data_IF_710807351410
#
_entry.id   IF_710807351410
#
_cell.length_a   1.000
_cell.length_b   1.000
_cell.length_c   1.000
_cell.angle_alpha   90.00
_cell.angle_beta   90.00
_cell.angle_gamma   90.00
#
_symmetry.space_group_name_H-M   'P 1'
#
loop_
_entity.id
_entity.type
_entity.pdbx_description
1 polymer ?
#
# COMPACT_ATOMS: atom_id res chain seq x y z
N UNK A 1 -10.26 18.96 -14.67
CA UNK A 1 -10.64 18.39 -13.82
C UNK A 1 -9.33 17.19 -13.01
N UNK A 2 -9.35 16.15 -14.19
CA UNK A 2 -8.64 15.40 -14.00
C UNK A 2 -6.61 15.44 -14.01
N UNK A 3 -6.51 16.86 -14.47
CA UNK A 3 -5.02 17.23 -14.22
C UNK A 3 -4.47 17.82 -12.76
N UNK A 4 -5.73 18.06 -12.16
CA UNK A 4 -5.34 18.94 -10.87
C UNK A 4 -6.10 17.77 -9.89
N UNK A 5 -6.45 16.96 -9.75
CA UNK A 5 -6.62 15.74 -8.89
C UNK A 5 -5.19 14.61 -9.11
N UNK A 6 -4.80 14.66 -10.20
CA UNK A 6 -3.63 14.07 -10.28
C UNK A 6 -2.13 14.48 -9.59
N UNK A 7 -1.98 15.91 -9.97
CA UNK A 7 -1.11 16.51 -8.87
C UNK A 7 -1.43 16.61 -7.43
N UNK A 8 -2.51 16.54 -6.99
CA UNK A 8 -2.68 16.43 -5.48
C UNK A 8 -2.35 15.14 -4.91
N UNK A 9 -2.40 14.40 -5.71
CA UNK A 9 -2.39 12.98 -4.53
C UNK A 9 -1.23 12.05 -4.93
N UNK A 10 -0.26 12.70 -5.80
CA UNK A 10 0.87 11.71 -5.96
C UNK A 10 2.15 12.75 -5.23
N UNK A 11 2.34 13.66 -5.58
CA UNK A 11 3.19 14.61 -4.89
C UNK A 11 3.14 14.71 -3.50
N UNK A 12 2.31 14.83 -2.55
CA UNK A 12 2.21 15.31 -1.36
C UNK A 12 2.43 13.82 -0.64
N UNK A 13 1.75 12.67 -1.17
CA UNK A 13 1.99 11.65 -0.70
C UNK A 13 3.88 11.22 -0.48
N UNK A 14 4.36 11.36 -1.73
CA UNK A 14 6.28 11.10 -2.10
C UNK A 14 7.12 12.09 -0.89
N UNK A 15 6.12 13.17 -0.52
CA UNK A 15 6.75 14.28 0.60
C UNK A 15 6.86 13.96 2.17
N UNK A 16 5.26 13.60 1.99
CA UNK A 16 5.27 12.65 3.72
C UNK A 16 6.14 11.97 3.92
N UNK A 17 6.28 10.71 3.42
CA UNK A 17 7.36 9.68 3.13
C UNK A 17 8.10 9.99 3.86
N UNK A 18 8.84 11.23 3.10
CA UNK A 18 10.08 11.30 3.08
C UNK A 18 10.66 12.21 4.12
N UNK A 19 9.59 13.11 4.75
CA UNK A 19 9.34 13.51 5.63
C UNK A 19 9.43 12.98 7.34
N UNK A 20 8.64 11.90 7.29
CA UNK A 20 8.88 11.12 8.21
C UNK A 20 10.18 10.43 8.54
N UNK A 21 10.80 9.45 7.26
CA UNK A 21 12.09 8.91 7.53
C UNK A 21 12.84 10.38 7.89
N UNK A 22 12.70 11.38 7.80
CA UNK A 22 13.76 12.50 8.16
C UNK A 22 13.68 12.95 8.74
N UNK A 23 12.39 12.60 9.83
CA UNK A 23 11.80 13.43 11.14
C UNK A 23 12.36 12.34 12.23
N UNK A 24 12.25 10.77 12.10
CA UNK A 24 12.94 9.88 12.68
C UNK A 24 14.51 9.65 12.58
N UNK A 25 15.08 10.03 11.63
CA UNK A 25 16.42 9.85 11.39
C UNK A 25 17.13 11.18 12.17
N UNK A 26 16.20 12.63 12.05
CA UNK A 26 16.60 14.00 12.53
C UNK A 26 16.69 13.60 14.65
N UNK A 27 15.56 12.79 14.75
CA UNK A 27 15.83 12.53 16.36
C UNK A 27 16.13 12.03 16.63
N UNK A 28 16.55 10.68 15.93
CA UNK A 28 18.56 9.83 16.58
C UNK A 28 19.28 10.40 16.29
N UNK A 29 19.67 11.65 15.60
CA UNK A 29 21.15 12.49 15.52
C UNK A 29 21.15 13.38 16.25
N UNK A 30 20.02 13.98 16.82
CA UNK A 30 20.02 14.40 17.70
C UNK A 30 19.91 14.14 19.20
N UNK A 31 19.30 13.23 19.98
CA UNK A 31 19.35 12.35 20.59
C UNK A 31 20.66 11.54 21.23
N UNK A 32 21.42 10.87 19.74
CA UNK A 32 22.89 10.61 20.42
C UNK A 32 23.52 11.76 20.79
N UNK A 33 23.58 13.08 20.44
CA UNK A 33 24.34 13.89 20.90
C UNK A 33 24.30 14.33 22.45
N UNK A 34 22.62 14.20 22.60
CA UNK A 34 21.94 14.55 23.78
C UNK A 34 23.19 13.55 24.75
N UNK A 35 23.14 12.39 24.04
CA UNK A 35 23.72 11.21 24.83
C UNK A 35 25.19 11.56 25.34
N UNK A 36 25.90 12.00 24.14
CA UNK A 36 27.30 12.36 24.28
C UNK A 36 27.76 13.43 25.23
N UNK A 37 26.88 14.51 24.93
CA UNK A 37 26.73 15.91 26.05
C UNK A 37 26.36 15.92 27.43
N UNK A 38 25.65 14.16 27.56
CA UNK A 38 25.26 13.77 28.81
C UNK A 38 26.61 13.24 29.41
N UNK A 39 27.49 12.27 28.80
CA UNK A 39 28.38 11.51 28.92
C UNK A 39 29.70 12.68 29.30
N UNK A 40 29.90 13.80 28.45
CA UNK A 40 30.71 14.84 28.62
C UNK A 40 30.50 15.80 30.48
N UNK A 41 28.47 16.04 30.32
CA UNK A 41 28.78 16.75 31.42
C UNK A 41 28.42 15.48 32.74
N UNK A 42 28.85 14.33 32.65
CA UNK A 42 29.02 14.04 33.62
C UNK A 42 30.67 13.76 34.35
N UNK A 43 31.25 13.26 33.29
CA UNK A 43 32.61 13.77 33.51
C UNK A 43 33.18 14.33 34.11
N UNK A 44 32.44 15.99 33.90
CA UNK A 44 32.88 17.24 34.39
C UNK A 44 32.24 17.14 36.21
N UNK A 45 30.81 16.82 35.97
CA UNK A 45 30.31 16.71 37.59
C UNK A 45 31.18 15.59 38.44
N UNK A 46 31.65 14.43 37.63
CA UNK A 46 32.45 13.49 38.36
C UNK A 46 33.96 14.44 39.13
N UNK A 47 34.41 14.89 38.25
CA UNK A 47 35.49 15.78 38.78
C UNK A 47 35.35 16.62 40.05
N UNK A 48 34.06 17.37 39.45
CA UNK A 48 33.91 18.46 40.74
C UNK A 48 33.48 17.98 41.88
N UNK A 49 32.56 17.17 41.89
CA UNK A 49 31.91 16.29 43.36
C UNK A 49 33.39 15.65 43.86
N UNK A 50 34.00 15.49 43.25
CA UNK A 50 35.44 14.75 43.92
C UNK A 50 36.42 15.42 44.34
N UNK A 51 36.11 16.53 43.73
CA UNK A 51 37.09 17.93 44.43
C UNK A 51 36.22 18.58 45.68
N UNK A 52 34.73 18.88 45.58
CA UNK A 52 34.10 19.61 46.55
C UNK A 52 33.93 18.70 47.48
N UNK A 53 33.58 17.53 47.40
CA UNK A 53 32.73 16.76 48.52
C UNK A 53 33.49 15.49 48.77
N UNK A 54 35.08 15.50 48.73
CA UNK A 54 36.20 14.36 48.76
C UNK A 54 36.18 14.17 50.52
N UNK A 55 36.60 13.18 50.30
CA UNK A 55 37.05 12.82 51.96
C UNK A 55 38.00 13.95 52.84
N UNK A 56 38.76 14.80 52.11
CA UNK A 56 39.45 16.11 52.64
C UNK A 56 38.86 16.75 53.39
N UNK A 57 37.33 17.23 52.76
CA UNK A 57 36.58 18.20 52.98
C UNK A 57 35.92 18.71 54.92
N UNK A 58 36.46 18.85 55.56
CA UNK A 58 35.60 18.93 56.52
C UNK A 58 34.33 19.99 57.01
N UNK A 59 33.61 19.84 55.76
CA UNK A 59 32.41 21.18 56.32
C UNK A 59 31.05 20.44 56.10
N UNK A 60 30.72 19.27 55.92
CA UNK A 60 29.39 18.70 56.28
C UNK A 60 29.28 17.24 56.86
N UNK A 61 28.14 17.72 58.06
CA UNK A 61 28.34 16.46 59.10
C UNK A 61 27.29 15.01 57.77
N UNK A 62 28.26 14.19 58.31
CA UNK A 62 28.27 13.02 57.60
C UNK A 62 28.02 12.84 55.77
N UNK A 63 28.95 12.03 55.72
CA UNK A 63 28.98 11.89 53.98
C UNK A 63 27.39 11.58 53.39
N UNK A 64 26.60 12.02 54.12
CA UNK A 64 24.85 12.14 52.99
C UNK A 64 24.87 12.74 52.07
N UNK A 65 26.01 14.04 51.24
CA UNK A 65 25.78 14.78 50.60
C UNK A 65 26.44 13.59 49.32
N UNK A 66 27.76 13.31 49.25
CA UNK A 66 28.08 12.63 48.80
C UNK A 66 27.66 11.50 48.20
N UNK A 67 26.97 11.08 49.33
CA UNK A 67 26.13 9.42 48.76
C UNK A 67 24.97 10.21 47.69
N UNK A 68 24.17 11.50 48.03
CA UNK A 68 23.36 11.51 47.04
C UNK A 68 23.39 12.13 45.98
N UNK A 69 25.24 12.68 46.25
CA UNK A 69 25.72 12.78 44.91
C UNK A 69 25.94 11.89 43.43
N UNK A 70 26.59 10.44 44.43
CA UNK A 70 26.74 9.12 44.00
C UNK A 70 25.36 8.53 43.25
N UNK A 71 24.35 8.58 43.89
CA UNK A 71 22.82 8.48 43.74
C UNK A 71 22.25 9.03 42.55
N UNK A 72 22.60 9.85 42.52
CA UNK A 72 21.92 10.92 41.76
C UNK A 72 22.92 10.65 40.36
N UNK A 73 24.37 10.42 40.33
CA UNK A 73 25.37 10.47 39.29
C UNK A 73 24.68 8.32 38.50
N UNK A 74 24.75 7.84 39.31
CA UNK A 74 24.51 6.73 38.57
C UNK A 74 22.90 6.38 38.55
N UNK A 75 21.86 6.95 38.88
CA UNK A 75 20.69 7.30 38.09
C UNK A 75 21.11 7.69 37.02
N UNK A 76 21.49 9.02 36.53
CA UNK A 76 21.61 9.75 35.54
C UNK A 76 22.54 8.59 34.54
N UNK A 77 23.75 8.31 34.96
CA UNK A 77 24.54 7.48 33.52
C UNK A 77 23.42 6.00 33.24
N UNK A 78 22.92 5.55 33.79
CA UNK A 78 21.56 4.75 33.86
C UNK A 78 20.21 4.92 32.89
N UNK A 79 19.71 6.41 33.08
CA UNK A 79 19.27 6.84 31.96
C UNK A 79 19.53 7.64 30.68
N UNK A 80 20.91 7.76 30.69
CA UNK A 80 21.58 7.99 29.53
C UNK A 80 21.79 6.57 28.46
N UNK A 81 22.57 5.52 29.49
CA UNK A 81 22.61 4.29 28.63
C UNK A 81 21.19 3.82 27.91
N UNK A 82 19.84 3.50 28.89
CA UNK A 82 18.89 3.76 28.24
C UNK A 82 18.52 4.12 26.65
N UNK A 83 18.46 5.13 27.16
CA UNK A 83 18.71 6.45 25.70
C UNK A 83 19.43 6.06 24.86
N UNK A 84 20.20 5.57 24.90
CA UNK A 84 21.56 5.10 23.68
C UNK A 84 20.92 3.97 23.38
N UNK A 85 20.56 3.06 24.05
CA UNK A 85 19.84 2.08 23.82
C UNK A 85 18.47 2.07 23.03
N UNK A 86 17.80 3.03 23.23
CA UNK A 86 16.52 3.09 22.54
C UNK A 86 16.75 4.02 21.29
N UNK A 87 17.91 4.75 21.18
CA UNK A 87 17.91 5.17 20.08
C UNK A 87 18.56 4.44 18.92
N UNK A 88 19.36 3.45 19.45
CA UNK A 88 19.98 2.34 18.69
C UNK A 88 18.69 1.20 18.15
N UNK A 89 17.64 0.89 19.10
CA UNK A 89 16.60 0.10 18.77
C UNK A 89 15.44 1.03 17.50
N UNK A 90 15.65 2.54 17.57
CA UNK A 90 14.72 3.23 16.85
C UNK A 90 15.94 3.07 15.10
N UNK A 91 17.23 3.02 15.56
CA UNK A 91 17.81 2.91 14.08
C UNK A 91 17.68 1.67 13.45
N UNK A 92 17.80 0.60 14.13
CA UNK A 92 17.40 -0.38 13.29
C UNK A 92 16.12 -1.34 13.60
N UNK A 93 15.21 -0.60 14.19
CA UNK A 93 13.71 -1.48 14.42
C UNK A 93 12.86 -0.77 13.20
N UNK A 94 13.22 1.30 13.43
CA UNK A 94 12.22 2.05 12.53
C UNK A 94 12.81 2.72 11.15
N UNK A 95 14.13 3.62 11.46
CA UNK A 95 14.45 4.00 10.46
C UNK A 95 14.94 3.65 9.36
N UNK A 96 15.98 2.04 9.90
CA UNK A 96 16.02 1.23 8.56
C UNK A 96 15.00 0.59 7.53
N UNK A 97 13.88 0.58 8.12
CA UNK A 97 13.24 -0.09 7.26
C UNK A 97 12.19 0.64 6.79
N UNK A 98 12.17 1.74 7.63
CA UNK A 98 11.28 3.07 7.03
C UNK A 98 12.08 3.62 5.48
N UNK A 99 13.21 3.67 5.83
CA UNK A 99 14.42 4.35 4.63
C UNK A 99 14.34 3.18 3.74
N UNK A 100 14.36 1.72 3.59
CA UNK A 100 14.28 0.72 2.56
C UNK A 100 12.80 0.43 2.00
N UNK A 101 11.96 1.12 2.66
CA UNK A 101 10.41 1.10 2.03
C UNK A 101 10.12 2.54 0.94
N UNK A 102 10.75 3.76 1.36
CA UNK A 102 11.00 4.73 0.62
C UNK A 102 12.17 4.27 -0.48
N UNK A 103 13.01 3.98 -0.60
CA UNK A 103 14.33 3.73 -1.03
C UNK A 103 13.79 2.38 -2.24
N UNK A 104 12.88 1.62 -1.66
CA UNK A 104 12.87 0.00 -2.24
C UNK A 104 12.15 -0.41 -3.20
N UNK A 105 12.45 -1.09 -3.98
CA UNK A 105 11.75 -1.58 -5.24
C UNK A 105 10.04 -1.44 -5.11
N UNK A 106 9.33 -1.82 -3.88
CA UNK A 106 7.45 -1.84 -4.09
C UNK A 106 7.34 -0.27 -4.39
N UNK A 107 7.71 0.39 -4.03
CA UNK A 107 7.38 1.78 -4.35
C UNK A 107 7.84 2.37 -5.43
N UNK A 108 8.79 2.04 -6.21
CA UNK A 108 9.47 2.20 -7.25
C UNK A 108 8.44 1.80 -8.92
N UNK A 109 8.04 0.53 -8.11
CA UNK A 109 7.41 -0.45 -9.18
C UNK A 109 6.05 -0.08 -9.07
N UNK A 110 5.33 0.14 -8.60
CA UNK A 110 4.29 0.89 -8.16
C UNK A 110 3.84 2.14 -9.06
N UNK A 111 5.02 2.45 -8.96
CA UNK A 111 5.37 3.91 -9.84
C UNK A 111 5.34 3.95 -11.38
N UNK A 112 6.18 2.91 -11.64
CA UNK A 112 6.22 1.98 -12.99
C UNK A 112 5.37 1.61 -13.59
N UNK A 113 4.34 1.14 -12.54
CA UNK A 113 3.51 0.25 -13.19
C UNK A 113 1.95 1.67 -13.51
N UNK A 114 1.66 2.40 -12.47
CA UNK A 114 0.87 3.97 -12.79
C UNK A 114 1.34 4.03 -14.57
N UNK A 115 2.76 4.82 -14.18
CA UNK A 115 3.24 5.62 -15.56
C UNK A 115 3.13 4.70 -16.85
N UNK A 116 3.29 3.51 -16.90
CA UNK A 116 2.50 2.10 -17.36
C UNK A 116 1.31 2.62 -18.50
N UNK A 117 -0.07 2.50 -17.40
CA UNK A 117 -1.28 2.80 -17.48
C UNK A 117 -1.46 3.90 -18.27
N UNK A 118 -1.19 4.92 -17.71
CA UNK A 118 -1.02 6.27 -17.94
C UNK A 118 -0.65 6.52 -19.44
N UNK A 119 0.10 5.82 -19.97
CA UNK A 119 0.94 6.41 -21.36
C UNK A 119 0.13 4.91 -22.10
N UNK A 120 -0.24 4.16 -21.74
CA UNK A 120 -1.31 2.64 -22.48
C UNK A 120 -2.57 3.53 -22.63
N UNK A 121 -3.49 4.38 -21.83
CA UNK A 121 -4.31 5.12 -21.92
C UNK A 121 -4.47 6.47 -22.57
N UNK A 122 -3.46 7.39 -23.10
CA UNK A 122 -3.04 8.39 -23.71
C UNK A 122 -3.22 7.70 -25.11
N UNK A 123 -2.28 6.43 -25.01
CA UNK A 123 -2.31 6.33 -26.97
C UNK A 123 -3.28 5.73 -27.24
N UNK A 124 -3.81 5.18 -26.46
CA UNK A 124 -5.71 4.46 -26.63
C UNK A 124 -6.79 6.00 -27.40
N UNK A 125 -6.47 6.88 -26.24
CA UNK A 125 -7.10 8.09 -26.36
C UNK A 125 -6.99 8.88 -27.76
N UNK A 126 -5.37 9.01 -28.18
CA UNK A 126 -4.94 9.41 -29.21
C UNK A 126 -5.31 8.78 -30.70
N UNK A 127 -5.33 7.49 -30.89
CA UNK A 127 -5.82 6.52 -31.73
C UNK A 127 -6.92 7.03 -31.77
N UNK A 128 -8.23 6.90 -30.40
CA UNK A 128 -9.79 7.41 -31.16
C UNK A 128 -9.86 8.84 -31.44
N UNK A 129 -8.85 9.72 -31.19
CA UNK A 129 -9.20 10.97 -31.87
C UNK A 129 -8.83 10.85 -33.28
N UNK A 130 -7.74 10.12 -33.62
CA UNK A 130 -7.08 9.82 -34.89
C UNK A 130 -8.29 9.04 -36.14
N UNK A 131 -9.03 8.50 -35.60
CA UNK A 131 -10.03 7.76 -35.95
C UNK A 131 -11.13 8.57 -36.35
N UNK A 132 -11.67 9.01 -34.88
CA UNK A 132 -12.38 10.13 -35.45
C UNK A 132 -12.12 11.44 -36.66
N UNK A 133 -11.21 11.77 -36.58
CA UNK A 133 -10.69 12.87 -37.48
C UNK A 133 -10.48 12.06 -38.93
N UNK A 134 -9.77 10.61 -38.78
CA UNK A 134 -10.04 10.38 -40.45
C UNK A 134 -12.07 10.17 -41.13
N UNK A 135 -13.10 9.48 -40.27
CA UNK A 135 -13.96 9.50 -40.94
C UNK A 135 -14.85 10.85 -40.58
N UNK A 136 -14.76 12.37 -39.76
CA UNK A 136 -15.06 13.67 -40.26
C UNK A 136 -14.34 14.32 -41.24
N UNK A 137 -13.12 13.80 -41.73
CA UNK A 137 -12.11 14.72 -42.83
C UNK A 137 -12.54 13.78 -44.35
N UNK A 138 -13.59 12.93 -44.12
CA UNK A 138 -14.21 12.59 -45.72
C UNK A 138 -15.65 13.48 -46.14
N UNK A 139 -15.49 14.26 -47.10
CA UNK A 139 -16.80 15.41 -47.44
C UNK A 139 -17.43 13.69 -47.79
N UNK A 140 -18.74 14.20 -47.73
CA UNK A 140 -19.45 12.82 -47.82
C UNK A 140 -20.07 13.47 -49.47
N UNK A 141 -19.78 12.98 -50.48
CA UNK A 141 -20.25 12.62 -51.80
C UNK A 141 -21.73 12.33 -51.62
N UNK A 142 -22.93 13.59 -51.09
CA UNK A 142 -24.31 13.24 -51.60
C UNK A 142 -24.49 13.40 -52.25
N UNK A 143 -24.36 11.77 -53.52
CA UNK A 143 -25.37 11.31 -54.24
C UNK A 143 -26.46 10.89 -54.13
N UNK A 144 -27.71 11.82 -54.12
CA UNK A 144 -29.10 11.47 -54.24
C UNK A 144 -29.32 10.27 -54.54
N UNK A 145 -29.33 9.03 -54.69
CA UNK A 145 -29.85 8.07 -55.12
C UNK A 145 -31.09 7.37 -54.62
N UNK A 146 -32.54 7.76 -55.23
CA UNK A 146 -33.70 7.33 -54.29
C UNK A 146 -33.47 5.81 -54.02
N UNK A 147 -33.45 5.40 -53.27
CA UNK A 147 -33.52 3.90 -52.16
C UNK A 147 -35.00 3.52 -53.14
N UNK A 148 -35.24 2.34 -53.56
CA UNK A 148 -36.78 1.85 -54.37
C UNK A 148 -37.14 1.29 -53.03
N UNK A 149 -38.63 1.74 -53.27
CA UNK A 149 -39.64 1.31 -51.77
C UNK A 149 -40.05 -0.05 -51.79
N UNK A 150 -39.99 -0.44 -50.57
CA UNK A 150 -39.98 -2.07 -50.76
C UNK A 150 -41.33 -2.12 -50.47
N UNK A 151 -41.25 -4.40 -51.86
CA UNK A 151 -42.39 -4.57 -52.25
C UNK A 151 -43.70 -4.65 -51.14
N UNK A 152 -44.77 -4.17 -52.21
CA UNK A 152 -46.31 -4.10 -50.94
C UNK A 152 -46.20 -5.70 -50.69
N UNK A 153 -46.45 -5.93 -49.00
CA UNK A 153 -46.83 -7.28 -48.86
C UNK A 153 -48.51 -7.22 -49.53
N UNK A 154 -48.49 -7.97 -49.59
CA UNK A 154 -50.34 -8.96 -50.03
C UNK A 154 -50.60 -10.15 -48.80
N UNK A 155 -51.28 -9.86 -48.15
CA UNK A 155 -51.52 -10.42 -46.64
C UNK A 155 -52.41 -11.54 -47.65
N UNK A 156 -52.13 -12.51 -48.06
CA UNK A 156 -52.83 -13.34 -47.97
C UNK A 156 -53.36 -14.49 -47.40
N UNK A 157 -54.45 -14.13 -46.95
CA UNK A 157 -55.97 -14.81 -46.30
C UNK A 157 -55.95 -16.10 -46.28
N UNK A 158 -55.44 -16.90 -46.01
CA UNK A 158 -55.26 -18.24 -46.12
C UNK A 158 -55.68 -19.04 -45.07
N UNK A 159 -57.37 -18.84 -45.08
CA UNK A 159 -58.00 -19.43 -44.01
C UNK A 159 -58.32 -21.20 -44.58
N UNK A 160 -57.47 -22.02 -43.85
CA UNK A 160 -57.52 -23.44 -43.51
C UNK A 160 -58.20 -23.92 -42.75
N UNK A 161 -59.03 -24.55 -42.16
CA UNK A 161 -59.11 -25.77 -41.16
C UNK A 161 -58.04 -26.69 -40.95
N UNK A 162 -58.13 -27.18 -39.43
CA UNK A 162 -57.55 -28.69 -39.09
C UNK A 162 -59.06 -29.32 -39.56
N UNK A 163 -58.88 -30.57 -38.98
CA UNK A 163 -57.69 -31.94 -38.96
C UNK A 163 -57.61 -33.13 -39.55
N UNK A 164 -56.67 -33.81 -40.05
CA UNK A 164 -56.32 -34.77 -40.02
C UNK A 164 -55.07 -35.79 -40.14
N UNK A 165 -54.31 -36.53 -39.22
CA UNK A 165 -53.48 -37.89 -38.94
C UNK A 165 -52.70 -38.09 -40.24
N UNK A 166 -51.71 -38.50 -39.76
CA UNK A 166 -50.35 -39.71 -39.93
C UNK A 166 -49.20 -39.67 -41.34
N UNK A 167 -48.39 -40.01 -40.35
CA UNK A 167 -47.01 -39.95 -41.22
C UNK A 167 -45.86 -39.16 -40.82
N UNK A 168 -44.68 -39.91 -39.70
CA UNK A 168 -43.55 -39.12 -39.55
C UNK A 168 -43.25 -38.08 -38.87
N UNK A 169 -43.21 -38.30 -37.70
CA UNK A 169 -42.42 -37.17 -36.63
C UNK A 169 -40.48 -37.76 -36.58
N UNK A 170 -39.96 -36.99 -37.24
CA UNK A 170 -38.44 -37.09 -36.49
C UNK A 170 -37.55 -35.70 -37.28
N UNK A 171 -36.74 -35.47 -36.04
CA UNK A 171 -35.91 -33.78 -36.93
C UNK A 171 -36.54 -32.85 -36.52
N UNK A 172 -36.61 -32.29 -35.48
CA UNK A 172 -36.21 -30.82 -35.07
C UNK A 172 -36.09 -30.09 -33.48
N UNK A 173 -36.14 -31.24 -32.70
CA UNK A 173 -36.54 -30.06 -30.92
C UNK A 173 -35.78 -29.47 -31.03
N UNK A 174 -36.44 -27.85 -30.78
CA UNK A 174 -36.09 -27.19 -29.67
C UNK A 174 -35.72 -27.33 -28.44
N UNK A 175 -34.56 -26.59 -28.63
CA UNK A 175 -33.48 -26.25 -27.53
C UNK A 175 -33.21 -24.66 -26.75
N UNK A 176 -33.94 -24.09 -26.35
CA UNK A 176 -34.10 -22.83 -25.64
C UNK A 176 -33.58 -23.40 -23.82
N UNK A 177 -32.68 -23.15 -23.23
CA UNK A 177 -32.15 -23.48 -21.96
C UNK A 177 -31.40 -23.28 -21.40
N UNK A 178 -31.03 -22.02 -20.98
CA UNK A 178 -29.91 -21.52 -19.67
C UNK A 178 -29.79 -22.56 -18.71
N UNK A 179 -28.17 -23.01 -18.47
CA UNK A 179 -27.78 -23.70 -17.45
C UNK A 179 -27.08 -22.38 -16.18
N UNK A 180 -27.56 -22.17 -15.48
CA UNK A 180 -27.34 -21.32 -14.05
C UNK A 180 -26.17 -22.79 -13.35
N UNK A 181 -24.86 -22.68 -13.39
CA UNK A 181 -24.40 -23.26 -12.55
C UNK A 181 -23.64 -22.61 -11.35
N UNK A 182 -24.32 -23.12 -10.27
CA UNK A 182 -24.41 -22.78 -8.85
C UNK A 182 -22.91 -23.70 -8.65
N UNK A 183 -21.71 -22.84 -8.24
CA UNK A 183 -20.42 -23.45 -7.21
C UNK A 183 -21.05 -23.76 -6.05
N UNK A 184 -20.92 -24.85 -5.34
CA UNK A 184 -20.58 -25.74 -4.28
C UNK A 184 -19.43 -25.65 -3.70
N UNK A 185 -19.12 -24.09 -2.48
CA UNK A 185 -18.23 -24.26 -1.68
C UNK A 185 -18.01 -25.68 -0.97
N UNK A 186 -16.11 -25.56 -0.93
CA UNK A 186 -15.42 -27.01 -0.55
C UNK A 186 -14.88 -26.51 0.99
N UNK A 187 -16.15 -27.14 1.69
CA UNK A 187 -16.01 -26.65 3.14
C UNK A 187 -16.80 -27.72 3.93
N UNK A 188 -16.86 -28.60 3.68
CA UNK A 188 -17.49 -30.09 4.47
C UNK A 188 -16.46 -31.29 3.73
N UNK A 189 -15.19 -31.87 3.93
CA UNK A 189 -14.74 -33.23 3.84
C UNK A 189 -13.93 -33.44 5.62
N UNK A 190 -14.84 -33.41 6.27
CA UNK A 190 -14.24 -34.19 8.18
C UNK A 190 -13.72 -35.28 7.55
N UNK A 191 -12.55 -36.02 8.32
CA UNK A 191 -12.86 -36.80 9.08
C UNK A 191 -11.17 -37.85 8.68
N UNK A 192 -10.24 -38.32 9.19
CA UNK A 192 -10.29 -38.95 10.21
C UNK A 192 -8.49 -39.19 10.26
N UNK A 193 -8.24 -39.40 11.91
CA UNK A 193 -7.16 -40.25 12.09
C UNK A 193 -5.62 -40.06 11.64
N UNK A 194 -4.97 -39.36 12.39
CA UNK A 194 -3.41 -39.89 12.81
C UNK A 194 -2.92 -39.58 13.69
N UNK A 195 -2.70 -40.37 15.42
CA UNK A 195 -1.90 -40.12 15.99
C UNK A 195 -0.39 -40.38 15.90
N UNK A 196 0.39 -39.16 16.21
CA UNK A 196 1.44 -38.92 16.33
C UNK A 196 1.94 -38.70 18.17
N UNK A 197 2.22 -39.90 18.62
CA UNK A 197 3.02 -39.72 19.94
C UNK A 197 4.18 -38.68 19.47
N UNK A 198 5.06 -38.06 20.36
CA UNK A 198 6.37 -37.82 20.89
C UNK A 198 6.81 -37.51 21.57
N UNK A 199 7.70 -38.25 21.94
CA UNK A 199 8.80 -38.04 23.32
C UNK A 199 9.80 -37.16 23.50
N UNK A 200 9.85 -36.38 24.85
CA UNK A 200 11.43 -36.09 24.78
C UNK A 200 12.09 -34.85 23.96
N UNK A 201 12.80 -33.83 24.96
CA UNK A 201 13.31 -33.28 25.55
C UNK A 201 13.06 -32.26 26.54
#
# INVERSE_FOLDING_TARGET
MQAVLKQFGAGDMEHLQRDIVRGVEGYIVTGSKQVEIGEIVESVIHTDDSRKYGVENTCTIGNTLSKVALIFRRARSQMEKERGNLLKALGTQVAEPLRAMVMGAPLEDARRLVQRYDRMRQDAEAEMVSKRQRMEGSPSSVAHNPVPPPPSYEEVNGSFASPRNDGSLDSMGYFLGEVSASVPTQADMLGNSGEFSSPGW
#
